data_IF_925639390269
#
_entry.id   IF_925639390269
#
_cell.length_a   1.000
_cell.length_b   1.000
_cell.length_c   1.000
_cell.angle_alpha   90.00
_cell.angle_beta   90.00
_cell.angle_gamma   90.00
#
_symmetry.space_group_name_H-M   'P 1'
#
loop_
_entity.id
_entity.type
_entity.pdbx_description
1 polymer ?
#
# COMPACT_ATOMS: atom_id res chain seq x y z
N UNK A 1 5.14 33.57 -16.23
CA UNK A 1 4.47 31.40 -16.74
C UNK A 1 4.40 30.92 -15.68
N UNK A 2 3.16 30.96 -16.02
CA UNK A 2 2.45 30.12 -14.51
C UNK A 2 2.91 28.66 -14.96
N UNK A 3 3.31 28.07 -14.15
CA UNK A 3 3.72 26.67 -13.90
C UNK A 3 1.83 25.55 -14.33
N UNK A 4 1.88 24.99 -14.93
CA UNK A 4 0.55 23.98 -14.92
C UNK A 4 0.33 23.44 -13.67
N UNK A 5 -0.48 23.26 -12.80
CA UNK A 5 -0.43 22.31 -11.80
C UNK A 5 0.26 20.70 -12.30
N UNK A 6 0.55 20.10 -11.68
CA UNK A 6 1.11 18.61 -11.87
C UNK A 6 -0.13 17.47 -11.88
N UNK A 7 -0.33 17.00 -13.00
CA UNK A 7 -1.43 16.32 -12.87
C UNK A 7 -1.53 15.63 -11.96
N UNK A 8 -2.53 15.04 -11.12
CA UNK A 8 -2.50 14.53 -9.91
C UNK A 8 -2.91 12.96 -10.52
N UNK A 9 -1.98 11.92 -11.08
CA UNK A 9 -2.45 10.63 -11.16
C UNK A 9 -3.50 10.20 -10.65
N UNK A 10 -4.45 10.16 -10.71
CA UNK A 10 -5.26 9.50 -10.56
C UNK A 10 -5.31 8.10 -10.15
N UNK A 11 -5.49 7.31 -8.75
CA UNK A 11 -5.42 5.90 -8.82
C UNK A 11 -6.43 4.92 -9.58
N UNK A 12 -5.94 3.91 -10.32
CA UNK A 12 -6.08 3.02 -11.28
C UNK A 12 -7.64 2.79 -10.64
N UNK A 13 -8.90 2.46 -11.22
CA UNK A 13 -10.18 1.88 -10.51
C UNK A 13 -10.31 0.78 -10.51
N UNK A 14 -9.37 -0.26 -11.24
CA UNK A 14 -9.36 -1.69 -10.90
C UNK A 14 -8.82 -1.33 -9.60
N UNK A 15 -7.55 -0.96 -8.81
CA UNK A 15 -7.37 -1.24 -7.54
C UNK A 15 -8.26 -1.06 -6.69
N UNK A 16 -8.39 0.21 -6.85
CA UNK A 16 -9.96 0.71 -6.21
C UNK A 16 -10.68 -0.65 -5.62
N UNK A 17 -11.23 -1.00 -6.89
CA UNK A 17 -12.13 -2.18 -6.41
C UNK A 17 -12.04 -3.57 -6.12
N UNK A 18 -10.28 -3.65 -6.29
CA UNK A 18 -9.93 -4.99 -5.57
C UNK A 18 -9.87 -4.70 -3.96
N UNK A 19 -9.40 -3.40 -3.62
CA UNK A 19 -9.22 -2.96 -2.32
C UNK A 19 -10.41 -3.48 -1.43
N UNK A 20 -11.71 -2.66 -2.21
CA UNK A 20 -13.21 -2.79 -1.39
C UNK A 20 -13.46 -4.02 -1.71
N UNK A 21 -13.03 -4.83 -2.37
CA UNK A 21 -13.29 -6.97 -2.63
C UNK A 21 -12.53 -7.03 -1.36
N UNK A 22 -11.58 -6.92 -1.31
CA UNK A 22 -10.22 -7.64 -0.12
C UNK A 22 -10.82 -7.24 1.06
N UNK A 23 -11.38 -5.74 1.54
CA UNK A 23 -11.87 -5.32 2.51
C UNK A 23 -13.27 -5.83 3.42
N UNK A 24 -14.04 -6.07 2.17
CA UNK A 24 -15.55 -7.29 2.45
C UNK A 24 -15.07 -8.58 2.74
N UNK A 25 -13.96 -8.73 2.29
CA UNK A 25 -13.75 -10.15 2.48
C UNK A 25 -12.85 -10.25 3.82
N UNK A 26 -12.17 -9.30 4.86
CA UNK A 26 -11.71 -9.25 5.41
C UNK A 26 -12.40 -8.94 6.66
N UNK A 27 -13.84 -8.42 6.38
CA UNK A 27 -14.84 -8.14 7.71
C UNK A 27 -14.73 -6.81 8.08
N UNK A 28 -14.04 -6.12 6.63
CA UNK A 28 -13.79 -4.30 7.55
C UNK A 28 -14.70 -3.45 6.45
N UNK A 29 -16.17 -4.15 6.31
CA UNK A 29 -16.78 -3.45 5.51
C UNK A 29 -17.50 -2.05 6.10
N UNK A 30 -17.03 -1.90 6.97
CA UNK A 30 -17.43 -0.42 8.10
C UNK A 30 -16.28 0.69 8.07
N UNK A 31 -15.28 0.40 7.48
CA UNK A 31 -14.00 1.36 6.87
C UNK A 31 -14.25 1.80 5.30
N UNK A 32 -13.63 2.83 6.08
CA UNK A 32 -13.40 3.78 4.69
C UNK A 32 -12.13 3.71 4.31
N UNK A 33 -11.53 3.06 3.18
CA UNK A 33 -9.86 2.98 2.76
C UNK A 33 -10.32 4.41 1.75
N UNK A 34 -9.25 5.46 1.97
CA UNK A 34 -8.99 6.21 0.70
C UNK A 34 -7.60 6.14 0.02
N UNK A 35 -8.20 5.70 -0.93
CA UNK A 35 -6.41 5.45 -2.17
C UNK A 35 -6.24 6.49 -2.14
N UNK A 36 -4.87 6.53 -1.90
CA UNK A 36 -3.44 8.32 -2.33
C UNK A 36 -2.76 7.93 -3.74
N UNK A 37 -3.18 8.97 -4.49
CA UNK A 37 -2.06 8.61 -5.52
C UNK A 37 -0.54 9.34 -5.26
N UNK A 38 -0.63 9.30 -4.22
CA UNK A 38 0.90 9.69 -3.89
C UNK A 38 1.83 8.51 -3.20
N UNK A 39 2.77 7.85 -3.74
CA UNK A 39 3.18 6.91 -3.51
C UNK A 39 3.46 6.53 -2.16
N UNK A 40 3.62 5.13 -1.43
CA UNK A 40 4.44 5.24 -0.01
C UNK A 40 5.61 5.87 -0.18
N UNK A 41 6.15 5.60 1.07
CA UNK A 41 7.50 6.02 1.51
C UNK A 41 8.39 4.99 0.22
N UNK A 42 9.96 5.35 0.20
CA UNK A 42 10.91 4.83 -0.57
C UNK A 42 10.87 3.52 -0.66
N UNK A 43 10.86 3.18 0.58
CA UNK A 43 11.37 1.41 0.83
C UNK A 43 10.34 0.91 1.41
N UNK A 44 9.23 1.61 1.47
CA UNK A 44 7.70 0.60 1.30
C UNK A 44 6.90 0.60 0.50
N UNK A 45 6.24 -1.12 0.20
CA UNK A 45 5.48 -1.62 -0.81
C UNK A 45 4.45 -0.97 -0.80
N UNK A 46 3.99 -0.97 0.61
CA UNK A 46 2.34 -0.09 0.61
C UNK A 46 2.57 0.59 1.91
N UNK A 47 1.70 1.59 2.32
CA UNK A 47 1.57 2.19 3.19
C UNK A 47 0.29 2.41 4.03
N UNK A 48 0.01 1.99 5.43
CA UNK A 48 -1.64 2.81 5.73
C UNK A 48 -1.61 3.53 6.92
N UNK A 49 -2.23 4.69 6.98
CA UNK A 49 -2.36 6.08 7.88
C UNK A 49 -3.74 5.55 8.00
N UNK A 50 -3.91 4.94 9.51
CA UNK A 50 -5.22 4.74 10.07
C UNK A 50 -5.73 6.30 11.23
N UNK A 51 -6.52 6.51 10.98
CA UNK A 51 -7.33 7.93 11.38
C UNK A 51 -7.92 7.37 12.65
N UNK A 52 -7.26 7.40 13.76
CA UNK A 52 -7.86 7.11 14.85
C UNK A 52 -9.01 7.78 15.17
N UNK A 53 -9.77 7.10 15.85
CA UNK A 53 -11.51 7.45 16.54
C UNK A 53 -12.28 7.31 14.84
N UNK A 54 -12.17 6.78 13.88
CA UNK A 54 -12.59 6.64 12.98
C UNK A 54 -12.61 5.50 12.15
N UNK A 55 -13.60 4.96 12.05
CA UNK A 55 -13.01 3.30 10.51
C UNK A 55 -13.01 4.34 9.35
N UNK A 56 -11.68 5.04 9.50
CA UNK A 56 -10.64 5.31 8.04
C UNK A 56 -9.67 5.32 7.70
N UNK A 57 -9.19 4.96 6.72
CA UNK A 57 -7.64 5.21 6.29
C UNK A 57 -7.12 5.23 5.18
N UNK A 58 -6.00 5.67 5.37
CA UNK A 58 -5.61 6.26 3.76
C UNK A 58 -4.42 5.24 3.38
N UNK A 59 -4.43 4.71 2.28
CA UNK A 59 -3.35 3.38 1.55
C UNK A 59 -2.75 3.98 0.28
N UNK A 60 -1.08 4.12 0.53
CA UNK A 60 -0.75 4.62 -0.59
C UNK A 60 -0.01 3.29 -0.80
N UNK A 61 0.37 2.92 -2.27
CA UNK A 61 1.19 1.56 -2.90
C UNK A 61 2.67 2.32 -3.49
N UNK A 62 3.36 1.77 -3.21
CA UNK A 62 4.88 2.07 -3.96
C UNK A 62 4.23 2.94 -5.37
N UNK A 63 5.26 3.47 -6.10
CA UNK A 63 5.28 3.95 -7.33
C UNK A 63 4.81 2.71 -8.63
N UNK A 64 5.78 1.92 -8.21
CA UNK A 64 6.02 0.85 -9.33
C UNK A 64 5.16 -0.24 -9.47
N UNK A 65 4.16 -0.41 -8.41
CA UNK A 65 3.21 -1.42 -7.76
C UNK A 65 2.21 -2.16 -8.74
N UNK A 66 2.29 -1.45 -10.56
CA UNK A 66 1.57 -1.97 -11.17
C UNK A 66 2.67 -2.76 -12.06
N UNK A 67 3.80 -3.02 -11.86
CA UNK A 67 4.88 -3.58 -12.01
C UNK A 67 4.77 -4.82 -11.41
N UNK A 68 4.18 -5.43 -10.23
CA UNK A 68 4.23 -6.25 -9.54
C UNK A 68 3.48 -7.70 -9.91
N UNK A 69 3.73 -8.93 -9.32
CA UNK A 69 2.79 -9.93 -10.10
C UNK A 69 1.42 -9.68 -8.88
N UNK A 70 0.70 -10.35 -9.52
CA UNK A 70 -1.04 -10.21 -8.63
C UNK A 70 -0.87 -10.54 -7.43
N UNK A 71 -0.24 -11.56 -7.77
CA UNK A 71 0.04 -12.05 -6.02
C UNK A 71 0.93 -10.78 -4.80
N UNK A 72 2.41 -10.40 -5.69
CA UNK A 72 2.62 -9.42 -4.57
C UNK A 72 1.81 -8.24 -4.29
N UNK A 73 0.79 -7.49 -5.45
CA UNK A 73 -0.01 -6.91 -5.25
C UNK A 73 -0.93 -7.18 -4.07
N UNK A 74 -1.77 -8.40 -4.08
CA UNK A 74 -2.38 -9.14 -3.28
C UNK A 74 -1.80 -9.09 -1.87
N UNK A 75 -0.16 -9.43 -1.83
CA UNK A 75 0.49 -9.84 -0.49
C UNK A 75 0.37 -8.19 0.40
N UNK A 76 0.23 -7.22 -0.35
CA UNK A 76 0.85 -5.98 -0.21
C UNK A 76 -0.74 -5.38 0.48
N UNK A 77 -1.51 -5.71 -0.55
CA UNK A 77 -3.02 -5.00 -0.12
C UNK A 77 -3.58 -5.55 0.98
N UNK A 78 -3.09 -7.06 1.33
CA UNK A 78 -3.44 -7.78 2.63
C UNK A 78 -3.23 -7.36 3.75
N UNK A 79 -1.44 -7.33 3.36
CA UNK A 79 -0.81 -6.27 4.74
C UNK A 79 -0.99 -5.20 5.39
N UNK A 80 -1.31 -4.39 3.90
CA UNK A 80 -2.06 -2.96 4.27
C UNK A 80 -3.36 -3.00 5.02
N UNK A 81 -4.33 -3.86 4.69
CA UNK A 81 -5.50 -3.80 5.42
C UNK A 81 -6.02 -4.57 6.45
N UNK A 82 -5.02 -5.27 7.32
CA UNK A 82 -4.98 -5.98 8.54
C UNK A 82 -4.14 -4.69 9.33
N UNK A 83 -3.68 -3.58 9.15
CA UNK A 83 -3.14 -2.66 10.15
C UNK A 83 -4.66 -1.90 10.70
N UNK A 84 -5.84 -2.16 9.57
CA UNK A 84 -7.23 -1.05 10.20
C UNK A 84 -7.47 -2.25 11.37
N UNK A 85 -7.64 -4.17 11.21
CA UNK A 85 -7.66 -4.69 12.15
C UNK A 85 -6.89 -4.62 13.08
N UNK A 86 -5.83 -4.19 13.54
CA UNK A 86 -4.86 -3.61 14.89
C UNK A 86 -5.22 -2.23 14.94
N UNK A 87 -5.40 -1.90 14.25
CA UNK A 87 -5.46 -0.23 14.85
C UNK A 87 -6.18 -0.10 16.14
N UNK A 88 -7.25 -0.62 16.43
CA UNK A 88 -8.40 -0.79 17.54
C UNK A 88 -7.88 -0.97 18.90
N UNK A 89 -7.08 -2.40 18.60
CA UNK A 89 -6.06 -2.30 19.73
C UNK A 89 -4.73 -1.14 19.78
N UNK A 90 -3.91 -0.89 18.99
CA UNK A 90 -3.35 0.06 19.23
C UNK A 90 -3.89 1.22 19.64
N UNK A 91 -5.21 1.68 19.48
CA UNK A 91 -5.11 3.01 19.92
C UNK A 91 -6.10 2.72 21.42
N UNK A 92 -6.05 1.56 21.75
CA UNK A 92 -6.39 1.00 23.08
C UNK A 92 -5.18 1.02 23.95
N UNK A 93 -4.32 0.61 23.50
CA UNK A 93 -3.04 0.60 24.37
C UNK A 93 -2.18 2.02 24.34
N UNK A 94 -2.26 2.92 23.11
CA UNK A 94 -2.15 4.27 23.65
C UNK A 94 -2.66 5.04 24.71
N UNK A 95 -4.10 4.56 24.78
CA UNK A 95 -5.05 5.12 26.03
C UNK A 95 -4.79 4.58 27.28
N UNK A 96 -4.59 3.08 27.70
CA UNK A 96 -3.73 2.77 28.37
C UNK A 96 -2.58 3.20 29.16
N UNK A 97 -1.74 3.85 28.28
CA UNK A 97 -0.27 3.81 28.42
C UNK A 97 -0.27 5.08 28.35
N UNK A 98 -1.25 6.17 28.41
CA UNK A 98 -0.71 7.96 28.24
C UNK A 98 0.19 7.92 29.40
N UNK A 99 1.43 8.34 28.54
CA UNK A 99 2.24 9.15 29.96
C UNK A 99 2.07 9.97 30.54
N UNK A 100 2.80 10.52 32.05
CA UNK A 100 2.26 12.13 32.61
C UNK A 100 3.00 12.67 32.17
N UNK A 101 2.37 14.04 31.60
CA UNK A 101 3.21 14.77 30.78
C UNK A 101 4.02 15.41 31.48
N UNK A 102 4.56 15.18 32.84
CA UNK A 102 5.51 15.79 33.08
C UNK A 102 6.63 15.32 34.07
N UNK A 103 6.45 13.99 33.63
CA UNK A 103 7.78 12.64 33.99
C UNK A 103 8.09 12.76 32.78
N UNK A 104 9.47 12.87 32.58
CA UNK A 104 10.49 12.69 31.55
C UNK A 104 10.59 10.96 31.32
N UNK A 105 10.38 10.13 32.61
CA UNK A 105 10.63 8.58 32.82
C UNK A 105 9.55 7.91 32.07
N UNK A 106 7.97 8.59 32.20
CA UNK A 106 7.26 8.13 32.20
C UNK A 106 7.17 8.24 30.48
N UNK A 107 7.55 9.21 30.05
CA UNK A 107 7.56 9.37 28.17
C UNK A 107 8.58 8.50 28.39
N UNK A 108 9.33 8.60 28.80
CA UNK A 108 10.54 7.53 27.67
C UNK A 108 10.36 6.04 27.80
N UNK A 109 9.27 5.35 28.81
CA UNK A 109 8.89 4.07 28.84
C UNK A 109 7.82 3.85 27.57
N UNK A 110 7.00 5.06 27.88
CA UNK A 110 6.11 4.89 26.97
C UNK A 110 6.23 4.49 25.43
N UNK A 111 7.56 5.78 25.15
CA UNK A 111 8.21 5.51 23.94
C UNK A 111 8.80 4.34 23.81
N UNK A 112 9.36 3.37 24.25
CA UNK A 112 9.81 2.22 24.09
C UNK A 112 9.15 1.05 23.77
N UNK A 113 7.42 1.28 25.13
CA UNK A 113 6.57 -0.02 25.00
C UNK A 113 6.08 0.39 23.64
N UNK A 114 5.65 1.59 22.93
CA UNK A 114 4.56 1.96 21.62
C UNK A 114 5.89 1.36 20.78
N UNK A 115 6.96 1.85 20.68
CA UNK A 115 7.90 1.20 19.68
C UNK A 115 7.80 -0.57 19.40
N UNK A 116 7.92 -0.98 20.74
CA UNK A 116 8.02 -2.73 20.70
C UNK A 116 6.55 -3.11 20.47
N UNK A 117 5.49 -2.36 20.72
CA UNK A 117 4.66 -2.84 19.75
C UNK A 117 4.23 -2.96 18.39
N UNK A 118 4.54 -1.43 17.92
CA UNK A 118 4.91 -1.52 16.63
C UNK A 118 5.30 -2.65 15.64
N UNK A 119 6.90 -2.78 16.20
CA UNK A 119 7.42 -3.64 15.99
C UNK A 119 7.33 -5.14 15.88
N UNK A 120 6.04 -5.80 17.00
CA UNK A 120 5.57 -6.83 17.11
C UNK A 120 4.21 -6.85 16.11
N UNK A 121 3.54 -6.47 15.82
CA UNK A 121 2.28 -6.15 15.20
C UNK A 121 2.93 -6.41 13.74
N UNK A 122 3.78 -5.53 13.31
CA UNK A 122 4.48 -5.62 12.15
C UNK A 122 4.41 -7.12 12.00
N UNK A 123 5.71 -7.64 12.30
CA UNK A 123 5.78 -9.35 12.13
C UNK A 123 4.66 -10.28 12.63
N UNK A 124 3.35 -9.98 13.41
CA UNK A 124 2.25 -10.14 13.41
C UNK A 124 1.08 -10.25 11.84
N UNK A 125 1.40 -9.12 11.53
CA UNK A 125 0.83 -8.56 9.98
C UNK A 125 1.58 -9.34 8.79
N UNK A 126 2.54 -9.27 8.60
CA UNK A 126 3.47 -10.25 8.04
C UNK A 126 3.02 -12.16 7.77
N UNK A 127 3.31 -12.25 8.94
CA UNK A 127 2.69 -13.50 9.30
C UNK A 127 1.43 -14.01 8.98
N UNK A 128 0.39 -13.22 9.00
CA UNK A 128 -1.16 -13.25 8.67
C UNK A 128 -1.28 -12.68 6.98
N UNK A 129 -0.42 -12.15 6.91
CA UNK A 129 -0.83 -11.69 5.19
C UNK A 129 0.02 -13.14 4.78
N UNK A 130 0.75 -13.48 4.26
CA UNK A 130 1.16 -15.02 3.96
C UNK A 130 0.43 -15.83 4.41
N UNK A 131 -0.38 -15.78 5.39
CA UNK A 131 -1.47 -17.00 5.71
C UNK A 131 -2.57 -16.62 4.68
N UNK A 132 -3.11 -15.47 5.29
CA UNK A 132 -4.88 -15.11 4.74
C UNK A 132 -4.53 -14.81 3.02
N UNK A 133 -3.15 -14.48 2.65
CA UNK A 133 -2.93 -14.11 1.21
C UNK A 133 -3.41 -15.16 0.52
N UNK A 134 -3.08 -16.38 0.83
CA UNK A 134 -3.19 -17.78 0.04
C UNK A 134 -4.45 -17.63 -0.19
N UNK A 135 -5.48 -17.42 0.35
CA UNK A 135 -6.44 -17.92 0.44
C UNK A 135 -7.93 -16.66 -0.13
N UNK A 136 -7.08 -15.61 -0.38
CA UNK A 136 -7.58 -14.07 -1.11
C UNK A 136 -7.61 -14.45 -2.80
N UNK A 137 -8.30 -13.87 -3.52
CA UNK A 137 -8.55 -13.81 -4.82
C UNK A 137 -7.52 -13.23 -5.59
N UNK A 138 -6.32 -12.99 -6.17
CA UNK A 138 -5.44 -12.11 -6.77
C UNK A 138 -6.64 -10.65 -7.97
N UNK A 139 -5.68 -9.89 -8.11
CA UNK A 139 -6.49 -8.88 -8.72
C UNK A 139 -6.82 -9.21 -10.04
N UNK A 140 -7.53 -8.79 -10.84
CA UNK A 140 -8.15 -9.00 -12.69
C UNK A 140 -7.16 -7.72 -12.76
N UNK A 141 -5.99 -7.60 -13.34
CA UNK A 141 -5.33 -6.34 -13.38
C UNK A 141 -5.91 -6.58 -15.37
N UNK A 142 -5.94 -5.26 -15.51
CA UNK A 142 -5.97 -4.87 -16.76
C UNK A 142 -4.80 -5.03 -17.59
N UNK A 143 -4.95 -6.09 -18.68
CA UNK A 143 -3.57 -6.66 -19.91
C UNK A 143 -2.83 -5.47 -20.36
N UNK A 144 -1.81 -5.42 -19.86
CA UNK A 144 -1.04 -3.82 -20.67
C UNK A 144 -0.88 -4.34 -22.05
N UNK A 145 -1.66 -3.58 -22.42
CA UNK A 145 -1.52 -3.18 -23.84
C UNK A 145 0.37 -3.09 -23.88
N UNK A 146 0.85 -3.85 -24.25
CA UNK A 146 2.48 -3.70 -24.66
C UNK A 146 2.57 -2.87 -26.05
N UNK A 147 2.05 -1.78 -26.30
CA UNK A 147 2.24 -1.21 -27.38
C UNK A 147 3.73 -2.03 -28.28
N UNK A 148 3.41 -2.98 -29.25
CA UNK A 148 4.52 -3.07 -29.71
C UNK A 148 5.14 -2.15 -30.68
N UNK A 149 6.57 -1.62 -30.45
CA UNK A 149 6.92 -0.50 -31.01
C UNK A 149 7.53 -1.36 -32.24
N UNK A 150 6.79 -0.70 -33.67
CA UNK A 150 7.24 -1.09 -34.90
C UNK A 150 8.65 -1.32 -34.94
N UNK A 151 9.32 -2.50 -34.79
CA UNK A 151 10.86 -2.37 -35.21
C UNK A 151 10.60 -2.25 -36.70
N UNK A 152 10.09 -1.12 -37.32
CA UNK A 152 10.57 -1.09 -38.95
C UNK A 152 11.81 -1.02 -39.20
N UNK A 153 12.43 -1.77 -39.95
CA UNK A 153 13.41 -1.47 -41.38
C UNK A 153 14.21 -0.53 -41.24
N UNK A 154 15.32 -1.14 -39.88
CA UNK A 154 16.64 -0.35 -40.26
C UNK A 154 17.53 -1.32 -41.31
N UNK A 155 17.22 -2.36 -41.64
CA UNK A 155 17.49 -3.51 -42.39
C UNK A 155 17.73 -3.19 -44.03
N UNK A 156 17.32 -2.28 -44.63
CA UNK A 156 17.53 -1.54 -46.01
C UNK A 156 18.16 -0.97 -46.77
N UNK A 157 19.88 -0.14 -46.04
CA UNK A 157 20.18 0.61 -46.45
C UNK A 157 21.94 0.51 -46.72
N UNK A 158 22.23 -0.87 -46.66
CA UNK A 158 23.64 -1.03 -46.47
C UNK A 158 24.23 -1.95 -47.44
N UNK A 159 22.97 -2.47 -48.75
CA UNK A 159 23.93 -3.51 -49.58
C UNK A 159 23.36 -2.25 -51.18
N UNK A 160 23.78 -1.45 -51.29
CA UNK A 160 23.90 -0.24 -52.12
C UNK A 160 25.10 0.21 -52.07
N UNK A 161 26.17 0.27 -51.85
CA UNK A 161 27.26 0.91 -51.80
C UNK A 161 28.70 0.13 -52.24
N UNK A 162 28.18 -0.75 -53.33
CA UNK A 162 29.19 -1.71 -53.89
C UNK A 162 29.07 -1.93 -55.49
N UNK A 163 28.98 -1.30 -56.01
CA UNK A 163 29.57 -1.06 -57.29
C UNK A 163 30.20 -0.63 -57.88
#
# INVERSE_FOLDING_TARGET
>A
MARQPAKVEEMDAWVIRYVNKLKNMMGLSNWTIMMQAKPSSADALGETEVIHGQHLAKMYLHKDFRKDSPEDIRATIVHELLHCHLAVLEEAVHEVLKPDPDDAKSKAVHKMVISLIEYENERIIDSLAESMGKWMPVPDMPKVRVKKKAVKKVVKKQVRSKK
#
